data_IF_693883264067
#
_entry.id   IF_693883264067
#
_cell.length_a   1.000
_cell.length_b   1.000
_cell.length_c   1.000
_cell.angle_alpha   90.00
_cell.angle_beta   90.00
_cell.angle_gamma   90.00
#
_symmetry.space_group_name_H-M   'P 1'
#
loop_
_entity.id
_entity.type
_entity.pdbx_description
1 polymer ?
#
# COMPACT_ATOMS: atom_id res chain seq x y z
N UNK A 1 11.24 27.05 -5.24
CA UNK A 1 10.74 26.79 -3.82
C UNK A 1 11.75 25.50 -3.38
N UNK A 2 12.56 25.51 -2.35
CA UNK A 2 13.30 24.32 -1.89
C UNK A 2 12.32 23.57 -1.34
N UNK A 3 11.81 22.39 -1.91
CA UNK A 3 11.25 21.63 -1.03
C UNK A 3 11.86 20.35 -0.50
N UNK A 4 11.72 20.36 0.82
CA UNK A 4 12.68 19.57 1.98
C UNK A 4 11.62 18.92 2.90
N UNK A 5 11.99 17.60 2.50
CA UNK A 5 11.60 16.18 3.57
C UNK A 5 12.25 16.11 4.86
N UNK A 6 11.53 15.20 5.70
CA UNK A 6 11.88 14.92 6.94
C UNK A 6 12.10 13.44 6.77
N UNK A 7 13.05 13.13 7.11
CA UNK A 7 13.75 11.26 7.12
C UNK A 7 13.93 11.61 8.94
N UNK A 8 13.97 10.38 9.71
CA UNK A 8 13.95 10.00 10.75
C UNK A 8 14.75 9.09 10.57
N UNK A 9 15.89 9.42 11.24
CA UNK A 9 17.29 8.40 11.59
C UNK A 9 16.83 6.97 12.14
N UNK A 10 17.43 5.39 12.62
CA UNK A 10 17.50 5.08 13.13
C UNK A 10 18.16 5.16 14.72
N UNK A 11 18.74 6.33 14.62
CA UNK A 11 18.88 7.09 15.62
C UNK A 11 17.45 7.97 16.79
N UNK A 12 16.53 8.43 15.78
CA UNK A 12 15.33 9.17 16.25
C UNK A 12 15.39 10.23 16.13
N UNK A 13 16.76 10.92 15.07
CA UNK A 13 16.80 11.94 15.02
C UNK A 13 16.06 12.57 13.54
N UNK A 14 15.45 13.95 13.68
CA UNK A 14 15.15 14.06 12.59
C UNK A 14 15.74 15.20 11.63
N UNK A 15 16.53 14.56 10.28
CA UNK A 15 16.75 15.05 9.36
C UNK A 15 15.94 15.88 8.30
N UNK A 16 16.17 17.23 7.88
CA UNK A 16 15.74 18.08 6.52
C UNK A 16 16.40 17.63 5.41
N UNK A 17 16.14 17.12 4.35
CA UNK A 17 17.10 16.92 3.22
C UNK A 17 16.11 17.88 2.25
N UNK A 18 17.00 18.24 1.16
CA UNK A 18 16.49 18.63 0.31
C UNK A 18 15.83 17.28 -0.97
N UNK A 19 14.76 17.32 -1.00
CA UNK A 19 14.14 16.62 -2.34
C UNK A 19 15.15 16.39 -3.42
N UNK A 20 15.89 17.19 -4.18
CA UNK A 20 16.11 17.49 -5.02
C UNK A 20 17.54 17.83 -4.77
N UNK A 21 18.72 17.45 -4.28
CA UNK A 21 19.80 17.98 -3.44
C UNK A 21 20.61 19.24 -4.29
N UNK A 22 20.36 18.94 -5.76
CA UNK A 22 20.80 19.67 -6.70
C UNK A 22 20.29 20.68 -7.57
N UNK A 23 18.67 21.22 -6.78
CA UNK A 23 17.38 22.23 -7.65
C UNK A 23 17.07 23.12 -6.66
N UNK A 24 17.50 24.15 -6.91
CA UNK A 24 16.89 25.27 -6.12
C UNK A 24 16.09 26.25 -7.13
N UNK A 25 15.69 27.54 -6.47
CA UNK A 25 14.96 28.68 -7.31
C UNK A 25 15.47 29.13 -8.35
N UNK A 26 17.05 28.81 -8.61
CA UNK A 26 17.67 29.21 -10.30
C UNK A 26 17.87 28.33 -11.31
N UNK A 27 17.59 27.00 -10.74
CA UNK A 27 17.62 25.88 -11.30
C UNK A 27 16.78 26.03 -12.69
N UNK A 28 17.22 26.15 -14.03
CA UNK A 28 16.40 26.31 -15.22
C UNK A 28 16.10 24.71 -16.03
N UNK A 29 17.09 23.81 -15.44
CA UNK A 29 16.42 22.47 -15.81
C UNK A 29 16.69 21.32 -14.47
N UNK A 30 15.94 19.98 -14.53
CA UNK A 30 17.02 18.98 -13.85
C UNK A 30 16.38 17.78 -14.17
N UNK A 31 17.55 17.06 -14.75
CA UNK A 31 17.74 16.03 -15.36
C UNK A 31 17.18 15.00 -13.99
N UNK A 32 15.92 13.76 -14.37
CA UNK A 32 15.63 12.61 -13.64
C UNK A 32 16.08 11.04 -14.57
N UNK A 33 16.95 10.81 -13.78
CA UNK A 33 17.43 9.19 -14.02
C UNK A 33 16.07 8.16 -13.65
N UNK A 34 15.46 7.72 -14.68
CA UNK A 34 14.49 6.43 -13.99
C UNK A 34 14.72 5.32 -15.19
N UNK A 35 15.05 4.26 -14.92
CA UNK A 35 15.82 3.06 -15.32
C UNK A 35 14.44 2.69 -16.17
N UNK A 36 12.69 3.11 -15.44
CA UNK A 36 11.81 2.03 -15.81
C UNK A 36 10.47 3.16 -16.79
N UNK A 37 11.28 4.36 -17.45
CA UNK A 37 10.85 5.72 -17.86
C UNK A 37 10.21 6.62 -16.50
N UNK A 38 9.84 7.85 -17.10
CA UNK A 38 9.40 8.50 -15.55
C UNK A 38 8.30 8.69 -15.44
N UNK A 39 6.73 7.75 -16.12
CA UNK A 39 5.74 7.30 -15.14
C UNK A 39 6.21 6.34 -14.51
N UNK A 40 7.25 5.60 -14.54
CA UNK A 40 6.92 4.23 -13.12
C UNK A 40 7.93 5.29 -11.79
N UNK A 41 8.57 6.20 -12.03
CA UNK A 41 8.68 6.97 -11.03
C UNK A 41 7.49 7.35 -10.01
N UNK A 42 7.10 6.50 -8.88
CA UNK A 42 6.08 6.83 -8.34
C UNK A 42 5.90 8.33 -8.08
N UNK A 43 6.45 9.40 -7.78
CA UNK A 43 6.51 11.00 -7.51
C UNK A 43 5.76 11.74 -8.64
N UNK A 44 5.80 10.86 -10.11
CA UNK A 44 5.04 11.18 -11.23
C UNK A 44 3.95 10.63 -11.76
N UNK A 45 3.97 9.39 -11.26
CA UNK A 45 2.99 8.61 -11.61
C UNK A 45 2.00 9.16 -10.95
N UNK A 46 2.24 9.19 -9.70
CA UNK A 46 0.62 9.75 -9.25
C UNK A 46 -0.13 10.95 -9.38
N UNK A 47 0.65 12.07 -9.32
CA UNK A 47 0.04 13.54 -10.05
C UNK A 47 -0.72 13.45 -11.13
N UNK A 48 -0.09 12.58 -12.52
CA UNK A 48 -0.70 11.89 -13.35
C UNK A 48 -1.65 11.54 -13.37
N UNK A 49 -1.92 10.30 -12.82
CA UNK A 49 -3.00 9.49 -12.48
C UNK A 49 -4.34 10.28 -11.90
N UNK A 50 -4.02 10.81 -10.85
CA UNK A 50 -4.70 11.47 -9.95
C UNK A 50 -5.62 13.03 -11.00
N UNK A 51 -4.52 13.89 -11.63
CA UNK A 51 -5.19 14.53 -12.75
C UNK A 51 -6.32 13.83 -13.73
N UNK A 52 -5.42 12.78 -14.31
CA UNK A 52 -6.47 11.90 -15.76
C UNK A 52 -7.94 11.43 -14.55
N UNK A 53 -7.59 11.08 -13.67
CA UNK A 53 -9.06 10.58 -13.07
C UNK A 53 -10.14 11.47 -12.20
N UNK A 54 -9.58 12.87 -11.91
CA UNK A 54 -10.60 13.76 -11.88
C UNK A 54 -10.85 14.26 -12.96
N UNK A 55 -10.05 14.86 -14.12
CA UNK A 55 -10.41 15.27 -15.24
C UNK A 55 -11.33 14.00 -16.29
N UNK A 56 -11.42 12.82 -16.09
CA UNK A 56 -12.32 11.63 -16.56
C UNK A 56 -13.47 12.21 -15.46
N UNK A 57 -13.69 12.40 -14.31
CA UNK A 57 -14.95 12.15 -13.56
C UNK A 57 -15.47 13.42 -13.56
N UNK A 58 -14.78 15.02 -13.94
CA UNK A 58 -16.04 15.97 -14.31
C UNK A 58 -16.17 16.34 -15.26
N UNK A 59 -15.41 14.98 -16.48
CA UNK A 59 -16.65 15.35 -17.89
C UNK A 59 -17.48 14.07 -17.77
N UNK A 60 -17.43 13.10 -16.98
CA UNK A 60 -18.38 12.35 -16.52
C UNK A 60 -19.52 12.72 -15.99
N UNK A 61 -19.42 13.67 -15.30
CA UNK A 61 -20.39 14.74 -13.94
C UNK A 61 -20.93 15.49 -15.24
N UNK A 62 -20.23 16.45 -15.45
CA UNK A 62 -20.66 17.13 -16.53
C UNK A 62 -22.12 16.62 -18.01
N UNK A 63 -21.55 15.31 -18.27
CA UNK A 63 -22.84 14.51 -19.08
C UNK A 63 -23.85 14.36 -18.28
N UNK A 64 -24.01 14.06 -16.99
CA UNK A 64 -24.77 13.47 -16.32
C UNK A 64 -25.16 12.00 -16.30
N UNK A 65 -23.38 11.83 -16.48
CA UNK A 65 -23.38 9.70 -16.29
C UNK A 65 -23.21 9.82 -14.79
N UNK A 66 -23.02 10.78 -14.00
CA UNK A 66 -23.04 10.50 -12.03
C UNK A 66 -23.96 10.32 -11.47
N UNK A 67 -24.21 9.18 -10.71
CA UNK A 67 -25.54 9.61 -10.24
C UNK A 67 -25.65 10.68 -8.65
N UNK A 68 -26.36 10.44 -8.47
CA UNK A 68 -26.94 11.03 -6.97
C UNK A 68 -26.20 10.16 -5.49
N UNK A 69 -26.92 9.26 -6.24
CA UNK A 69 -26.65 7.65 -5.24
C UNK A 69 -25.56 7.43 -5.66
N UNK A 70 -24.33 7.48 -6.20
CA UNK A 70 -22.81 6.64 -6.63
C UNK A 70 -22.55 6.60 -5.02
N UNK A 71 -21.80 5.70 -5.08
CA UNK A 71 -20.35 5.38 -4.32
C UNK A 71 -19.32 5.61 -4.72
N UNK A 72 -18.42 5.52 -4.17
CA UNK A 72 -16.84 6.19 -4.16
C UNK A 72 -15.84 5.57 -3.50
N UNK A 73 -14.92 4.66 -4.45
CA UNK A 73 -14.23 3.75 -3.64
C UNK A 73 -12.62 4.01 -4.79
N UNK A 74 -11.73 3.79 -4.42
CA UNK A 74 -10.39 3.91 -5.15
C UNK A 74 -9.80 3.20 -4.46
N UNK A 75 -8.32 2.47 -5.20
CA UNK A 75 -7.74 1.36 -4.40
C UNK A 75 -5.94 2.51 -4.34
N UNK A 76 -5.99 2.35 -3.25
CA UNK A 76 -4.45 3.20 -3.00
C UNK A 76 -4.76 4.80 -2.96
N UNK A 77 -4.04 4.59 -4.29
CA UNK A 77 -3.61 6.16 -4.87
C UNK A 77 -5.46 6.70 -4.83
N UNK A 78 -6.18 5.99 -5.48
CA UNK A 78 -7.36 6.08 -5.95
C UNK A 78 -8.19 6.78 -4.79
N UNK A 79 -8.25 6.01 -3.53
CA UNK A 79 -9.39 6.84 -2.32
C UNK A 79 -8.68 8.64 -2.32
N UNK A 80 -7.47 9.28 -3.10
CA UNK A 80 -7.61 10.89 -2.73
C UNK A 80 -8.56 11.38 -4.11
N UNK A 81 -8.44 10.51 -4.93
CA UNK A 81 -9.25 10.66 -6.29
C UNK A 81 -10.63 10.69 -5.78
N UNK A 82 -11.22 9.41 -5.58
CA UNK A 82 -12.66 9.12 -4.52
C UNK A 82 -13.14 10.38 -3.82
N UNK A 83 -12.32 11.01 -2.58
CA UNK A 83 -12.38 12.01 -1.48
C UNK A 83 -12.54 13.14 -2.44
N UNK A 84 -11.73 13.44 -3.61
CA UNK A 84 -11.62 14.86 -4.08
C UNK A 84 -12.63 14.77 -5.33
N UNK A 85 -13.48 13.79 -5.36
CA UNK A 85 -14.38 13.89 -6.53
C UNK A 85 -15.77 13.70 -5.63
N UNK A 86 -15.73 13.52 -4.89
CA UNK A 86 -17.04 13.34 -3.61
C UNK A 86 -17.14 14.24 -2.87
N UNK A 87 -16.41 14.79 -2.00
CA UNK A 87 -16.00 15.91 -1.11
C UNK A 87 -15.71 17.23 -1.40
N UNK A 88 -15.21 17.04 -2.52
CA UNK A 88 -14.04 18.32 -2.77
C UNK A 88 -13.08 19.31 -1.54
N UNK A 89 -12.70 17.99 -1.14
CA UNK A 89 -11.90 17.90 0.23
C UNK A 89 -10.68 19.05 0.29
N UNK A 90 -10.02 19.30 -0.99
CA UNK A 90 -9.14 20.24 -1.36
C UNK A 90 -9.29 20.20 -2.71
N UNK A 91 -8.89 21.84 -2.79
CA UNK A 91 -8.27 22.19 -4.34
C UNK A 91 -7.76 21.40 -5.35
N UNK A 92 -7.23 21.10 -6.82
CA UNK A 92 -6.94 20.41 -7.42
C UNK A 92 -5.36 20.81 -7.39
N UNK A 93 -4.87 21.79 -6.97
CA UNK A 93 -3.32 22.52 -6.78
C UNK A 93 -2.79 21.38 -5.34
N UNK A 94 -3.95 21.82 -4.49
CA UNK A 94 -3.06 20.98 -3.34
C UNK A 94 -3.43 19.99 -3.28
N UNK A 95 -4.25 18.92 -4.16
CA UNK A 95 -4.21 17.09 -4.25
C UNK A 95 -3.01 16.77 -5.00
N UNK A 96 -3.00 17.61 -5.70
CA UNK A 96 -1.95 17.08 -6.92
C UNK A 96 -0.98 17.45 -6.04
N UNK A 97 -0.54 18.23 -5.13
CA UNK A 97 0.69 18.72 -4.36
C UNK A 97 1.05 17.67 -3.29
N UNK A 98 -0.53 17.39 -3.02
CA UNK A 98 -0.74 15.82 -2.08
C UNK A 98 0.41 14.65 -2.35
N UNK A 99 -0.25 14.44 -3.27
CA UNK A 99 -0.18 13.02 -4.24
C UNK A 99 1.89 12.72 -4.74
N UNK A 100 1.98 13.93 -5.29
CA UNK A 100 3.56 14.09 -5.60
C UNK A 100 3.91 13.92 -4.19
N UNK A 101 3.66 14.58 -3.09
CA UNK A 101 4.43 14.46 -1.71
C UNK A 101 4.24 12.99 -1.13
N UNK A 102 3.56 12.20 -1.39
CA UNK A 102 3.06 11.41 -1.16
C UNK A 102 3.99 9.86 -1.89
N UNK A 103 3.88 10.10 -3.07
CA UNK A 103 5.23 9.13 -4.47
C UNK A 103 5.85 9.65 -4.36
N UNK A 104 6.66 10.77 -3.68
CA UNK A 104 8.28 11.05 -3.44
C UNK A 104 8.68 10.63 -2.08
N UNK A 105 7.02 10.44 -1.03
CA UNK A 105 8.27 10.07 0.60
C UNK A 105 8.11 8.35 0.29
N UNK A 106 7.60 7.89 -0.85
CA UNK A 106 7.62 6.24 -0.92
C UNK A 106 8.67 6.35 -1.82
N UNK A 107 9.42 7.42 -3.20
CA UNK A 107 10.61 6.93 -3.75
C UNK A 107 11.75 7.04 -3.23
N UNK A 108 11.82 8.03 -2.09
CA UNK A 108 13.17 8.54 -1.85
C UNK A 108 13.11 7.47 -0.44
N UNK A 109 12.10 6.59 -0.10
CA UNK A 109 12.45 5.30 0.85
C UNK A 109 13.44 4.18 0.61
N UNK A 110 13.48 4.20 -0.81
CA UNK A 110 14.08 2.61 -1.04
C UNK A 110 15.64 3.36 -1.49
N UNK A 111 16.44 2.61 -1.35
CA UNK A 111 18.17 3.29 -1.64
C UNK A 111 18.17 2.15 -3.18
N UNK A 112 18.62 3.24 -4.25
CA UNK A 112 19.28 2.67 -5.74
C UNK A 112 20.68 2.58 -5.81
N UNK A 113 21.19 2.32 -6.51
CA UNK A 113 22.33 1.93 -7.17
C UNK A 113 22.91 3.17 -8.19
N UNK A 114 23.22 3.37 -8.67
CA UNK A 114 24.08 4.35 -9.77
C UNK A 114 23.19 4.50 -11.18
N UNK A 115 22.80 3.33 -11.02
CA UNK A 115 21.94 3.09 -12.47
C UNK A 115 20.60 3.46 -12.37
N UNK A 116 20.05 3.89 -10.63
CA UNK A 116 18.73 4.43 -10.11
C UNK A 116 17.97 3.29 -10.25
N UNK A 117 18.30 1.74 -9.68
CA UNK A 117 17.45 0.64 -9.70
C UNK A 117 17.59 0.33 -7.93
N UNK A 118 16.37 0.08 -7.43
CA UNK A 118 16.46 -0.60 -6.06
C UNK A 118 16.37 -2.15 -6.35
N UNK A 119 16.60 -2.74 -4.80
CA UNK A 119 16.32 -4.19 -4.72
C UNK A 119 15.37 -4.87 -4.51
N UNK A 120 13.82 -3.89 -4.79
CA UNK A 120 12.34 -4.18 -4.13
C UNK A 120 11.46 -3.76 -5.32
N UNK A 121 10.82 -4.93 -5.00
CA UNK A 121 10.01 -4.88 -6.32
C UNK A 121 8.48 -5.04 -5.58
N UNK A 122 7.22 -5.90 -6.71
CA UNK A 122 5.61 -6.28 -6.22
C UNK A 122 5.59 -7.24 -7.07
N UNK A 123 4.84 -8.67 -6.23
CA UNK A 123 4.57 -9.45 -7.48
C UNK A 123 2.49 -9.72 -6.77
N UNK A 124 1.81 -9.50 -7.76
CA UNK A 124 0.85 -10.46 -7.39
C UNK A 124 0.88 -11.94 -7.63
N UNK A 125 0.19 -12.66 -6.30
CA UNK A 125 -0.12 -13.78 -6.10
C UNK A 125 -1.42 -14.09 -5.89
N UNK A 126 -1.93 -15.57 -6.66
CA UNK A 126 -3.24 -16.09 -6.88
C UNK A 126 -2.78 -18.01 -5.93
N UNK A 127 -3.18 -17.64 -4.82
CA UNK A 127 -3.24 -19.30 -4.18
C UNK A 127 -3.93 -20.15 -4.59
N UNK A 128 -5.15 -20.00 -5.19
CA UNK A 128 -5.71 -20.93 -5.99
C UNK A 128 -5.36 -21.41 -6.95
N UNK A 129 -4.53 -20.92 -7.21
CA UNK A 129 -3.48 -21.72 -8.89
C UNK A 129 -2.54 -22.75 -8.04
N UNK A 130 -2.20 -22.89 -6.49
CA UNK A 130 -1.18 -23.84 -6.05
C UNK A 130 -2.14 -25.34 -6.09
N UNK A 131 -3.17 -25.42 -5.14
CA UNK A 131 -4.16 -25.86 -4.93
C UNK A 131 -5.56 -25.90 -4.29
N UNK A 132 -6.27 -26.49 -4.18
CA UNK A 132 -8.24 -25.94 -3.87
C UNK A 132 -7.81 -25.56 -2.11
N UNK A 133 -7.41 -26.22 -1.62
CA UNK A 133 -7.20 -26.03 -0.14
C UNK A 133 -5.98 -24.37 0.33
N UNK A 134 -5.04 -24.56 -1.01
CA UNK A 134 -4.53 -23.48 -0.42
C UNK A 134 -5.05 -21.84 -0.41
N UNK A 135 -4.98 -21.61 0.20
CA UNK A 135 -6.21 -20.25 1.04
C UNK A 135 -5.26 -19.23 1.71
N UNK A 136 -5.66 -17.92 2.29
CA UNK A 136 -4.90 -17.00 2.60
C UNK A 136 -4.15 -17.42 3.76
N UNK A 137 -4.25 -18.26 4.67
CA UNK A 137 -3.65 -18.49 5.79
C UNK A 137 -2.72 -19.20 4.97
N UNK A 138 -2.57 -20.51 4.24
CA UNK A 138 -1.30 -20.82 3.96
C UNK A 138 -0.44 -19.78 3.14
N UNK A 139 -0.71 -18.87 2.55
CA UNK A 139 0.07 -18.32 2.08
C UNK A 139 1.04 -17.39 2.74
N UNK A 140 0.17 -16.74 3.71
CA UNK A 140 0.39 -15.72 5.11
C UNK A 140 1.66 -16.55 5.82
N UNK A 141 1.64 -17.91 5.85
CA UNK A 141 1.93 -18.95 6.78
C UNK A 141 3.42 -19.05 5.60
N UNK A 142 3.44 -18.88 4.24
CA UNK A 142 4.72 -19.37 3.69
C UNK A 142 5.29 -18.19 3.32
N UNK A 143 4.69 -16.40 3.02
CA UNK A 143 5.09 -15.21 2.94
C UNK A 143 6.36 -15.49 4.86
N UNK A 144 5.47 -15.26 5.44
CA UNK A 144 6.27 -15.35 7.28
C UNK A 144 7.52 -15.91 7.27
N UNK A 145 7.56 -17.26 6.92
CA UNK A 145 8.79 -18.27 7.14
C UNK A 145 9.61 -17.92 6.18
N UNK A 146 9.15 -17.45 4.95
CA UNK A 146 10.60 -17.22 4.32
C UNK A 146 11.30 -15.66 4.46
N UNK A 147 10.17 -14.65 5.21
CA UNK A 147 11.25 -13.57 5.68
C UNK A 147 11.36 -13.91 6.97
N UNK A 148 10.75 -14.90 8.19
CA UNK A 148 11.71 -14.77 9.17
C UNK A 148 12.87 -15.77 9.32
N UNK A 149 12.91 -17.00 8.30
CA UNK A 149 14.20 -17.60 7.76
C UNK A 149 15.01 -16.87 7.06
N UNK A 150 14.73 -15.88 5.74
CA UNK A 150 16.23 -14.94 5.45
C UNK A 150 16.29 -13.90 5.86
N UNK A 151 15.48 -13.30 7.01
CA UNK A 151 15.52 -12.06 7.41
C UNK A 151 15.52 -10.88 5.80
N UNK A 152 14.94 -11.20 4.79
CA UNK A 152 14.33 -10.77 3.98
C UNK A 152 12.93 -9.65 4.09
N UNK A 153 13.02 -8.85 3.67
CA UNK A 153 11.80 -8.06 3.72
C UNK A 153 10.86 -9.14 2.60
N UNK A 154 9.53 -9.38 3.16
CA UNK A 154 8.40 -10.01 2.60
C UNK A 154 6.91 -10.16 3.10
N UNK A 155 6.01 -8.91 2.40
CA UNK A 155 5.21 -8.57 3.05
C UNK A 155 3.93 -9.02 2.02
N UNK A 156 2.42 -9.66 2.88
CA UNK A 156 1.67 -9.50 2.09
C UNK A 156 0.71 -7.95 2.13
N UNK A 157 0.91 -7.04 1.12
CA UNK A 157 0.58 -5.78 1.20
C UNK A 157 -1.29 -5.28 0.56
N UNK A 158 -1.70 -5.91 -0.27
CA UNK A 158 -3.17 -5.55 -0.97
C UNK A 158 -3.61 -7.24 -0.56
N UNK A 159 -5.05 -7.14 0.00
CA UNK A 159 -5.99 -8.20 0.16
C UNK A 159 -7.32 -7.67 -0.63
N UNK A 160 -6.63 -8.16 -2.60
CA UNK A 160 -7.53 -7.40 -3.46
C UNK A 160 -8.88 -8.36 -3.66
N UNK A 161 -8.66 -9.65 -4.01
CA UNK A 161 -9.79 -10.60 -4.09
C UNK A 161 -9.83 -11.96 -2.53
N UNK A 162 -10.57 -11.86 -2.02
CA UNK A 162 -10.20 -13.10 -0.61
C UNK A 162 -10.11 -14.45 -1.48
N UNK A 163 -8.61 -15.42 -1.09
CA UNK A 163 -8.35 -16.60 -1.45
C UNK A 163 -8.31 -16.42 -3.05
N UNK A 164 -7.96 -15.45 -4.03
CA UNK A 164 -7.69 -15.20 -5.28
C UNK A 164 -6.79 -14.36 -5.80
N UNK A 165 -7.12 -13.29 -5.47
CA UNK A 165 -5.90 -12.38 -5.40
C UNK A 165 -5.03 -11.38 -4.63
N UNK A 166 -3.92 -11.50 -4.17
CA UNK A 166 -2.98 -10.69 -3.18
C UNK A 166 -1.87 -10.14 -3.55
N UNK A 167 -1.40 -9.70 -2.90
CA UNK A 167 0.02 -8.79 -3.61
C UNK A 167 1.10 -8.33 -2.24
N UNK A 168 2.37 -9.34 -2.40
CA UNK A 168 3.19 -9.65 -2.09
C UNK A 168 4.58 -8.42 -2.26
N UNK A 169 4.96 -7.33 -1.35
CA UNK A 169 5.79 -6.92 -1.81
C UNK A 169 6.92 -7.09 -0.60
N UNK A 170 8.57 -6.72 -1.35
CA UNK A 170 9.72 -6.72 -0.48
C UNK A 170 11.00 -6.87 -1.40
N UNK A 171 12.05 -7.38 -0.93
CA UNK A 171 13.18 -7.45 -1.29
C UNK A 171 13.17 -8.71 -2.88
N UNK A 172 13.61 -8.32 -3.68
CA UNK A 172 13.95 -9.11 -5.19
C UNK A 172 14.23 -10.23 -4.78
N UNK A 173 15.07 -10.84 -3.58
CA UNK A 173 15.06 -11.89 -3.61
C UNK A 173 14.23 -13.02 -2.93
N UNK A 174 13.34 -12.04 -1.88
CA UNK A 174 12.30 -12.55 -1.50
C UNK A 174 11.31 -13.06 -2.25
N UNK A 175 11.23 -12.07 -2.79
CA UNK A 175 9.93 -12.76 -4.08
C UNK A 175 10.45 -13.68 -5.17
N UNK A 176 11.40 -14.06 -5.26
CA UNK A 176 12.18 -14.95 -6.58
C UNK A 176 11.86 -15.81 -5.59
N UNK A 177 12.17 -16.01 -4.48
CA UNK A 177 12.43 -17.01 -3.42
C UNK A 177 10.78 -17.69 -3.22
N UNK A 178 9.92 -16.30 -3.09
CA UNK A 178 8.18 -16.80 -2.70
C UNK A 178 7.81 -17.68 -3.79
N UNK A 179 8.14 -17.18 -5.32
CA UNK A 179 8.24 -17.68 -6.67
C UNK A 179 8.20 -18.92 -6.48
N UNK A 180 9.67 -19.65 -5.96
CA UNK A 180 10.47 -21.04 -6.63
C UNK A 180 9.61 -21.78 -5.51
N UNK A 181 9.64 -21.49 -4.20
CA UNK A 181 8.85 -22.29 -2.98
C UNK A 181 7.26 -22.43 -3.71
N UNK A 182 6.42 -21.18 -4.06
CA UNK A 182 4.93 -21.75 -4.56
C UNK A 182 4.83 -22.64 -5.59
N UNK A 183 6.14 -22.57 -6.52
CA UNK A 183 6.00 -23.41 -7.85
C UNK A 183 6.71 -24.76 -7.43
N UNK A 184 7.16 -24.91 -6.04
CA UNK A 184 8.12 -26.18 -5.63
C UNK A 184 6.49 -27.24 -5.22
N UNK A 185 5.92 -26.24 -4.59
CA UNK A 185 4.84 -26.85 -3.49
C UNK A 185 3.75 -27.43 -4.55
N UNK A 186 3.63 -26.20 -5.58
CA UNK A 186 2.29 -26.88 -6.92
C UNK A 186 3.19 -28.65 -7.34
N UNK A 187 4.67 -28.52 -7.44
CA UNK A 187 5.36 -29.42 -8.42
C UNK A 187 4.97 -30.59 -7.79
N UNK A 188 5.46 -30.66 -6.38
CA UNK A 188 5.30 -31.79 -5.45
C UNK A 188 4.11 -32.15 -4.90
N UNK A 189 2.97 -31.15 -5.53
CA UNK A 189 1.44 -31.55 -4.85
C UNK A 189 1.37 -31.31 -3.24
N UNK A 190 2.38 -30.69 -2.36
CA UNK A 190 2.13 -30.43 -0.92
C UNK A 190 1.18 -29.48 -0.57
N UNK A 191 -0.07 -30.40 0.08
CA UNK A 191 -0.88 -29.37 0.56
C UNK A 191 -0.43 -28.82 2.48
N UNK A 192 -0.27 -27.96 2.52
CA UNK A 192 0.26 -27.24 3.74
C UNK A 192 -0.89 -27.26 4.90
N UNK A 193 -2.25 -27.22 4.01
CA UNK A 193 -3.19 -27.75 5.29
C UNK A 193 -3.26 -28.23 5.45
N UNK A 194 -3.44 -29.84 4.61
CA UNK A 194 -3.56 -31.29 4.98
C UNK A 194 -2.24 -31.52 6.05
N UNK A 195 -1.02 -30.93 5.75
CA UNK A 195 -0.35 -31.24 6.57
C UNK A 195 -0.38 -30.53 8.15
N UNK A 196 -1.27 -29.31 8.31
CA UNK A 196 -1.46 -28.77 9.72
C UNK A 196 -2.82 -29.36 10.00
N UNK A 197 -2.95 -30.65 9.48
CA UNK A 197 -4.14 -31.31 10.29
C UNK A 197 -3.08 -32.79 10.68
N UNK A 198 -2.43 -32.90 9.96
CA UNK A 198 -1.65 -34.22 10.07
C UNK A 198 -0.69 -34.61 11.01
N UNK A 199 -0.03 -33.03 11.31
CA UNK A 199 0.93 -32.87 11.84
C UNK A 199 1.57 -32.02 12.51
N UNK A 200 2.64 -31.98 13.87
CA UNK A 200 2.67 -30.80 14.74
C UNK A 200 3.38 -29.53 13.84
N UNK A 201 2.82 -28.38 14.76
CA UNK A 201 3.28 -27.19 13.60
C UNK A 201 4.61 -26.94 13.68
N UNK A 202 5.10 -27.11 14.20
CA UNK A 202 6.71 -27.71 14.33
C UNK A 202 7.24 -28.43 13.42
N UNK A 203 6.88 -29.24 13.28
CA UNK A 203 6.99 -30.34 11.89
C UNK A 203 6.71 -29.67 10.77
N UNK A 204 5.75 -29.20 10.38
CA UNK A 204 5.32 -28.44 9.61
C UNK A 204 6.11 -27.36 8.90
N UNK A 205 6.30 -26.55 9.90
CA UNK A 205 7.65 -25.64 9.89
C UNK A 205 8.92 -25.88 9.08
N UNK A 206 9.37 -27.25 10.12
CA UNK A 206 10.97 -27.95 9.67
C UNK A 206 10.48 -27.92 8.17
N UNK A 207 9.80 -28.85 7.65
CA UNK A 207 9.57 -28.74 6.31
C UNK A 207 9.86 -27.97 5.25
N UNK A 208 8.60 -26.93 6.02
CA UNK A 208 8.94 -25.71 4.85
C UNK A 208 9.78 -24.94 5.02
N UNK A 209 10.81 -24.80 6.06
CA UNK A 209 11.76 -24.19 6.12
C UNK A 209 13.44 -24.98 5.15
N UNK A 210 13.01 -26.66 5.00
CA UNK A 210 13.95 -26.81 4.47
C UNK A 210 13.84 -26.67 2.57
N UNK A 211 12.50 -26.63 2.22
CA UNK A 211 12.12 -26.10 1.29
C UNK A 211 12.59 -24.53 1.05
N UNK A 212 12.52 -23.77 1.69
CA UNK A 212 12.61 -22.41 1.76
C UNK A 212 14.49 -22.21 1.76
N UNK A 213 14.84 -22.62 2.43
CA UNK A 213 16.75 -22.78 2.20
C UNK A 213 17.02 -23.62 1.12
N UNK A 214 16.16 -24.07 0.04
CA UNK A 214 16.65 -24.70 -0.93
C UNK A 214 16.67 -23.57 -1.63
N UNK A 215 15.09 -23.11 -1.99
CA UNK A 215 14.88 -22.11 -2.72
C UNK A 215 15.62 -20.67 -2.89
N UNK A 216 15.83 -20.74 -1.79
CA UNK A 216 16.70 -19.66 -0.83
C UNK A 216 18.62 -19.04 -1.63
N UNK A 217 18.60 -20.63 -1.27
CA UNK A 217 20.01 -20.52 -2.22
C UNK A 217 20.00 -20.87 -3.61
N UNK A 218 18.67 -21.65 -4.28
CA UNK A 218 19.17 -21.24 -5.48
C UNK A 218 18.18 -19.80 -5.92
N UNK A 219 17.93 -18.65 -5.42
CA UNK A 219 17.96 -17.19 -5.47
C UNK A 219 18.77 -16.69 -5.83
N UNK A 220 19.96 -17.46 -4.68
CA UNK A 220 21.16 -16.06 -3.91
C UNK A 220 22.48 -16.52 -5.37
N UNK A 221 21.95 -17.90 -5.81
CA UNK A 221 22.76 -18.39 -7.00
C UNK A 221 22.78 -17.35 -8.56
N UNK A 222 21.55 -16.72 -8.41
CA UNK A 222 21.09 -15.63 -10.07
C UNK A 222 22.15 -14.15 -9.62
N UNK A 223 22.47 -14.42 -11.08
CA UNK A 223 23.25 -12.74 -11.26
C UNK A 223 21.86 -11.38 -10.70
N UNK A 224 23.10 -10.48 -10.25
CA UNK A 224 22.07 -9.54 -9.51
C UNK A 224 22.01 -8.18 -10.67
N UNK A 225 21.27 -7.43 -10.50
CA UNK A 225 19.73 -7.37 -9.73
C UNK A 225 19.42 -8.81 -10.54
N UNK A 226 17.93 -10.02 -9.31
CA UNK A 226 17.32 -10.50 -10.00
C UNK A 226 16.46 -9.73 -10.67
N UNK A 227 15.91 -10.34 -11.98
CA UNK A 227 14.96 -10.25 -12.82
C UNK A 227 13.90 -11.27 -12.80
N UNK A 228 12.77 -10.88 -11.74
CA UNK A 228 11.81 -11.47 -11.19
C UNK A 228 10.70 -12.16 -12.57
N UNK A 229 10.60 -13.66 -12.72
CA UNK A 229 10.06 -14.14 -14.02
C UNK A 229 8.61 -14.61 -13.08
N UNK A 230 7.65 -14.90 -13.85
CA UNK A 230 6.35 -15.21 -13.79
C UNK A 230 6.43 -17.00 -13.48
N UNK A 231 5.44 -16.75 -12.53
CA UNK A 231 5.27 -18.46 -11.36
C UNK A 231 4.06 -19.07 -11.84
N UNK A 232 3.89 -20.11 -11.07
CA UNK A 232 2.51 -20.79 -11.27
C UNK A 232 1.28 -19.74 -10.73
N UNK A 233 1.43 -19.34 -9.70
CA UNK A 233 0.41 -18.70 -8.91
C UNK A 233 1.55 -17.35 -9.06
N UNK A 234 2.21 -16.66 -9.26
CA UNK A 234 2.93 -15.25 -8.73
C UNK A 234 3.52 -14.67 -10.55
N UNK A 235 2.98 -13.41 -10.47
CA UNK A 235 3.26 -12.44 -11.53
C UNK A 235 3.28 -11.03 -11.23
N UNK A 236 4.86 -10.73 -11.69
CA UNK A 236 5.92 -9.88 -11.67
C UNK A 236 5.15 -8.32 -11.56
N UNK A 237 5.02 -7.53 -11.02
CA UNK A 237 4.52 -6.28 -11.30
C UNK A 237 5.31 -4.64 -11.56
N UNK A 238 5.46 -4.90 -13.05
CA UNK A 238 6.57 -4.63 -14.01
C UNK A 238 6.46 -3.06 -13.36
N UNK A 239 8.19 -2.43 -13.78
CA UNK A 239 7.76 -1.01 -13.82
C UNK A 239 7.91 -0.66 -11.87
N UNK A 240 7.63 -1.40 -11.06
CA UNK A 240 7.27 -1.42 -9.78
C UNK A 240 9.09 -1.54 -9.03
N UNK A 241 9.41 -0.64 -8.13
CA UNK A 241 10.52 -0.66 -7.76
C UNK A 241 10.89 -0.06 -6.36
N UNK A 242 9.31 0.09 -6.01
CA UNK A 242 9.33 0.48 -4.17
C UNK A 242 8.35 -0.28 -3.76
N UNK A 243 8.50 -0.81 -2.51
CA UNK A 243 7.37 -2.11 -1.66
C UNK A 243 6.33 -1.42 -1.24
N UNK A 244 5.44 -0.91 -2.21
CA UNK A 244 4.29 -0.29 -1.63
C UNK A 244 3.35 -0.91 -0.76
N UNK A 245 2.93 0.05 0.38
CA UNK A 245 2.22 -0.53 1.52
C UNK A 245 3.20 -1.43 2.51
N UNK A 246 4.10 -1.99 2.46
CA UNK A 246 4.96 -2.31 3.64
C UNK A 246 5.60 -1.57 4.07
N UNK A 247 5.71 -2.33 5.39
CA UNK A 247 6.09 -2.01 6.98
C UNK A 247 7.49 -1.40 7.01
N UNK A 248 7.96 -1.50 5.97
CA UNK A 248 9.44 -0.56 5.36
C UNK A 248 9.31 0.88 5.15
N UNK A 249 7.98 1.39 4.74
CA UNK A 249 7.66 2.60 4.17
C UNK A 249 7.00 3.33 5.28
N UNK A 250 6.91 3.22 6.70
CA UNK A 250 6.81 3.50 7.83
C UNK A 250 7.40 4.86 8.35
N UNK A 251 8.83 4.60 8.29
CA UNK A 251 9.34 6.19 8.53
C UNK A 251 8.63 7.50 7.78
N UNK A 252 8.30 6.78 6.19
CA UNK A 252 7.58 8.12 5.56
C UNK A 252 5.90 8.92 6.00
N UNK A 253 5.41 7.79 7.12
CA UNK A 253 4.28 7.92 7.57
C UNK A 253 3.89 9.10 8.45
N UNK A 254 4.52 9.66 9.27
CA UNK A 254 4.96 10.70 10.19
C UNK A 254 5.43 12.37 9.54
N UNK A 255 6.11 12.20 8.48
CA UNK A 255 6.38 13.18 7.92
C UNK A 255 5.33 13.81 6.96
N UNK A 256 4.30 12.19 5.99
CA UNK A 256 3.55 13.18 4.83
C UNK A 256 1.91 13.37 5.80
N UNK A 257 2.07 13.03 7.13
CA UNK A 257 0.77 13.58 7.63
C UNK A 257 0.79 14.56 7.91
N UNK A 258 1.79 15.36 8.37
CA UNK A 258 2.64 16.84 8.71
C UNK A 258 2.15 17.32 7.18
N UNK A 259 2.49 16.59 6.10
CA UNK A 259 2.30 17.60 4.89
C UNK A 259 0.54 17.71 4.71
N UNK A 260 0.10 16.46 4.66
CA UNK A 260 -1.41 16.47 4.56
C UNK A 260 -2.07 17.51 5.47
N UNK A 261 -1.81 17.59 6.89
CA UNK A 261 -2.53 18.36 7.26
C UNK A 261 -1.96 19.72 7.28
N UNK A 262 -1.27 20.46 6.66
CA UNK A 262 -0.65 21.46 6.23
C UNK A 262 -1.77 22.18 4.76
N UNK A 263 -2.12 20.65 4.16
CA UNK A 263 -2.28 20.99 2.67
C UNK A 263 -4.40 21.03 2.87
N UNK A 264 -4.95 20.55 3.98
CA UNK A 264 -6.35 19.74 3.95
C UNK A 264 -6.47 20.76 5.26
N UNK A 265 -7.46 22.06 4.69
CA UNK A 265 -8.28 22.53 6.24
C UNK A 265 -9.53 21.90 6.73
N UNK A 266 -9.47 21.70 8.04
CA UNK A 266 -10.29 21.41 8.68
C UNK A 266 -11.89 21.63 8.33
N UNK A 267 -11.86 22.53 7.62
CA UNK A 267 -13.17 23.12 7.59
C UNK A 267 -14.32 23.05 6.67
N UNK A 268 -13.33 22.88 5.59
CA UNK A 268 -13.24 22.24 4.36
C UNK A 268 -13.85 20.61 4.21
N UNK A 269 -13.43 19.73 5.48
CA UNK A 269 -14.09 18.54 5.80
C UNK A 269 -15.33 18.48 6.06
N UNK A 270 -16.07 18.19 5.34
CA UNK A 270 -17.77 17.68 5.58
C UNK A 270 -17.51 16.13 5.63
N UNK A 271 -17.68 15.31 7.28
CA UNK A 271 -17.68 14.43 6.83
C UNK A 271 -19.26 13.82 6.64
N UNK A 272 -20.20 14.69 6.55
CA UNK A 272 -21.78 14.30 6.31
C UNK A 272 -21.86 13.53 4.87
N UNK A 273 -21.18 14.20 4.24
CA UNK A 273 -20.96 14.04 2.67
C UNK A 273 -20.34 12.38 2.67
N UNK A 274 -19.65 12.25 3.52
CA UNK A 274 -18.40 10.59 2.98
C UNK A 274 -19.83 9.46 3.55
N UNK A 275 -20.79 9.72 4.81
CA UNK A 275 -21.56 8.80 5.29
C UNK A 275 -22.46 8.16 3.91
N UNK A 276 -22.13 6.87 3.88
CA UNK A 276 -22.96 6.07 2.83
C UNK A 276 -22.04 5.74 1.42
N UNK A 277 -21.71 7.22 1.08
CA UNK A 277 -21.38 6.93 -0.59
C UNK A 277 -19.65 6.56 -0.51
N UNK A 278 -18.67 7.18 0.99
CA UNK A 278 -17.73 6.51 0.53
C UNK A 278 -16.98 5.10 1.21
N UNK A 279 -16.31 4.67 0.42
CA UNK A 279 -15.78 3.29 0.77
C UNK A 279 -14.70 3.28 1.11
N UNK A 280 -13.96 3.38 2.32
CA UNK A 280 -12.35 3.31 2.65
C UNK A 280 -11.86 1.84 2.48
N UNK A 281 -10.61 2.25 1.32
CA UNK A 281 -9.50 0.86 1.54
C UNK A 281 -9.74 0.01 2.83
N UNK A 282 -9.47 0.53 3.80
CA UNK A 282 -9.51 -0.38 5.32
C UNK A 282 -10.60 -1.05 5.43
N UNK A 283 -11.67 -0.64 5.19
CA UNK A 283 -12.78 -1.65 5.58
C UNK A 283 -13.33 -2.19 4.48
N UNK A 284 -13.52 -1.66 3.30
CA UNK A 284 -14.19 -2.24 2.23
C UNK A 284 -15.74 -1.87 2.19
N UNK A 285 -16.01 -1.07 2.97
CA UNK A 285 -17.44 -1.18 3.40
C UNK A 285 -17.85 0.35 3.02
N UNK A 286 -19.27 0.79 3.16
CA UNK A 286 -19.63 2.77 3.13
C UNK A 286 -19.26 2.96 4.47
N UNK A 287 -18.25 4.09 4.31
CA UNK A 287 -18.02 4.81 5.62
C UNK A 287 -19.17 5.04 6.43
N UNK A 288 -19.30 5.19 8.05
CA UNK A 288 -19.92 5.29 8.97
C UNK A 288 -19.66 6.19 9.96
N UNK A 289 -20.78 6.70 10.56
CA UNK A 289 -19.88 7.93 11.72
C UNK A 289 -20.61 7.53 13.25
N UNK A 290 -20.28 6.04 13.06
CA UNK A 290 -21.01 4.83 14.43
C UNK A 290 -19.88 4.64 15.05
N UNK A 291 -20.04 4.06 16.41
CA UNK A 291 -19.06 3.76 17.52
C UNK A 291 -18.70 2.22 17.15
N UNK A 292 -19.47 1.50 16.28
CA UNK A 292 -19.16 0.27 15.80
C UNK A 292 -18.21 0.32 14.71
N UNK A 293 -18.47 0.99 13.21
CA UNK A 293 -17.54 1.41 12.69
C UNK A 293 -16.39 1.76 12.88
N UNK A 294 -16.53 2.45 14.04
CA UNK A 294 -14.49 2.90 14.58
C UNK A 294 -14.34 1.63 15.36
N UNK A 295 -14.99 1.05 15.95
CA UNK A 295 -14.09 0.17 16.97
C UNK A 295 -13.92 -0.89 15.65
N UNK A 296 -14.33 -1.15 14.17
CA UNK A 296 -13.97 -2.01 13.65
C UNK A 296 -12.84 -1.51 12.66
N UNK A 297 -12.56 -0.01 12.87
CA UNK A 297 -11.39 0.63 11.83
C UNK A 297 -10.26 0.07 13.03
N UNK A 298 -10.26 0.20 14.22
CA UNK A 298 -9.18 0.48 15.85
C UNK A 298 -8.68 -1.15 15.32
N UNK A 299 -9.40 -2.02 15.76
CA UNK A 299 -9.55 -3.54 15.42
C UNK A 299 -8.80 -3.84 14.28
N UNK A 300 -8.86 -3.35 12.85
CA UNK A 300 -8.06 -3.45 11.62
C UNK A 300 -6.67 -3.06 11.76
N UNK A 301 -6.43 -1.68 12.78
CA UNK A 301 -5.40 -0.50 12.01
C UNK A 301 -4.51 -0.62 13.51
N UNK A 302 -5.13 -0.75 14.78
CA UNK A 302 -4.53 -0.55 16.18
C UNK A 302 -3.94 0.79 16.10
N UNK A 303 -4.66 1.87 14.94
CA UNK A 303 -4.08 3.08 15.27
C UNK A 303 -4.36 3.56 16.49
N UNK A 304 -3.72 4.77 17.48
CA UNK A 304 -3.69 4.80 18.58
C UNK A 304 -4.49 6.57 18.88
N UNK A 305 -4.82 6.59 17.81
CA UNK A 305 -5.80 7.83 17.18
C UNK A 305 -7.37 7.58 17.40
N UNK A 306 -7.66 6.60 16.47
CA UNK A 306 -9.25 5.92 16.57
C UNK A 306 -9.63 4.97 17.96
N UNK A 307 -8.21 4.88 18.50
CA UNK A 307 -8.58 4.48 20.36
C UNK A 307 -8.96 5.55 21.33
N UNK A 308 -8.11 6.54 20.66
CA UNK A 308 -8.45 7.77 21.77
C UNK A 308 -9.59 8.57 21.64
N UNK A 309 -10.57 8.16 19.55
CA UNK A 309 -11.65 8.35 19.81
C UNK A 309 -12.71 7.50 20.59
N UNK A 310 -12.63 6.60 20.63
CA UNK A 310 -13.34 5.55 21.54
C UNK A 310 -13.55 5.87 22.97
N UNK A 311 -12.20 6.30 23.14
CA UNK A 311 -12.19 6.54 24.64
C UNK A 311 -12.74 7.36 24.89
N UNK A 312 -13.04 8.19 24.14
CA UNK A 312 -13.96 9.76 24.62
C UNK A 312 -15.09 9.86 23.50
N UNK A 313 -15.45 9.00 23.12
CA UNK A 313 -16.71 9.18 21.68
C UNK A 313 -17.61 9.94 22.76
N UNK A 314 -18.23 9.69 23.79
CA UNK A 314 -19.44 10.42 24.26
C UNK A 314 -19.15 11.72 24.07
N UNK A 315 -17.67 12.65 24.47
CA UNK A 315 -17.34 14.12 24.06
C UNK A 315 -17.78 14.38 22.56
N UNK A 316 -17.21 13.50 21.84
CA UNK A 316 -17.28 14.01 20.38
C UNK A 316 -18.62 13.57 19.92
N UNK A 317 -19.59 12.76 20.52
CA UNK A 317 -20.93 12.03 20.01
C UNK A 317 -21.71 13.61 20.49
N UNK A 318 -21.83 14.21 21.47
CA UNK A 318 -22.19 15.34 22.35
C UNK A 318 -21.43 16.89 22.19
N UNK A 319 -19.95 16.92 21.34
CA UNK A 319 -19.67 18.28 20.54
C UNK A 319 -20.84 17.95 19.41
N UNK A 320 -21.67 17.20 18.75
CA UNK A 320 -21.57 17.44 17.27
C UNK A 320 -20.91 17.50 16.05
N UNK A 321 -19.47 17.00 16.76
CA UNK A 321 -18.47 16.69 15.68
C UNK A 321 -18.73 15.03 15.05
N UNK A 322 -19.27 14.40 15.62
CA UNK A 322 -19.90 12.94 15.19
C UNK A 322 -21.20 12.81 15.13
N UNK A 323 -21.80 13.87 13.81
CA UNK A 323 -22.82 13.78 13.76
C UNK A 323 -23.36 12.44 12.77
N UNK A 324 -24.37 11.63 13.32
CA UNK A 324 -24.65 10.43 12.66
C UNK A 324 -25.69 11.09 11.25
N UNK A 325 -25.85 10.97 10.38
CA UNK A 325 -27.24 10.87 9.22
C UNK A 325 -28.27 9.93 10.27
N UNK A 326 -28.84 10.85 10.91
CA UNK A 326 -30.63 9.33 11.50
C UNK A 326 -30.72 8.86 10.01
N UNK A 327 -31.06 7.76 10.55
CA UNK A 327 -31.36 6.93 9.39
C UNK A 327 -33.09 7.55 8.83
N UNK A 328 -32.62 7.50 7.61
CA UNK A 328 -33.87 8.25 6.48
C UNK A 328 -35.31 6.86 6.97
N UNK A 329 -36.10 7.39 7.47
CA UNK A 329 -36.98 6.95 8.20
C UNK A 329 -37.97 6.21 6.80
#
# INVERSE_FOLDING_TARGET
MSMTFETVGADGVVKSEKIFKEVDENSASYTYLSPNGLLSATQFTQPALTLMEKASFEDMRAKGLVQDNSSFAGHSLGEYSALAALAEVMPIESLVSVVFYRGLTMQVAVERDEKGRSNYSMCAVNPSRINKSFNEQALRYVVDNIASETGWLLEIVNLNVANMQYVCAGDLRALDCLTNVLNFLKAQKIDIQQLMQTMSIDEVKSHLNTIINECAAQTLAKAQPIDLQRGVATIPLRGIDVPFHSTFLRSGVKPFRSFLMKKISKTSIDPSKLVGKYIPNVTARPFELTREYFEDVYRLTSSPRIGNILANWEKYEGSGEIRGAAPAA
#
